data_IF_592742982003
#
_entry.id   IF_592742982003
#
_cell.length_a   1.000
_cell.length_b   1.000
_cell.length_c   1.000
_cell.angle_alpha   90.00
_cell.angle_beta   90.00
_cell.angle_gamma   90.00
#
_symmetry.space_group_name_H-M   'P 1'
#
loop_
_entity.id
_entity.type
_entity.pdbx_description
1 polymer ?
#
# COMPACT_ATOMS: atom_id res chain seq x y z
N UNK A 1 2.55 -2.52 -16.91
CA UNK A 1 3.25 -1.27 -16.65
C UNK A 1 2.88 -0.80 -15.17
N UNK A 2 3.30 -0.35 -13.93
CA UNK A 2 3.43 -0.62 -12.71
C UNK A 2 2.48 1.16 -12.80
N UNK A 3 1.01 1.22 -12.07
CA UNK A 3 0.34 2.21 -11.94
C UNK A 3 0.02 2.17 -10.85
N UNK A 4 0.04 3.12 -9.74
CA UNK A 4 -0.22 3.87 -8.54
C UNK A 4 -0.92 4.81 -8.20
N UNK A 5 -2.13 5.06 -7.82
CA UNK A 5 -2.36 6.48 -7.17
C UNK A 5 -2.51 6.87 -5.61
N UNK A 6 -2.17 7.65 -5.12
CA UNK A 6 -2.68 7.66 -3.24
C UNK A 6 -2.79 8.89 -3.53
N UNK A 7 -3.94 8.56 -2.28
CA UNK A 7 -4.37 10.14 -2.23
C UNK A 7 -4.09 10.51 -0.21
N UNK A 8 -4.32 12.03 -0.15
CA UNK A 8 -3.88 12.14 1.16
C UNK A 8 -4.97 13.30 1.50
N UNK A 9 -5.98 13.01 2.43
CA UNK A 9 -6.59 14.23 2.91
C UNK A 9 -6.14 14.74 4.45
N UNK A 10 -5.83 15.83 4.12
CA UNK A 10 -6.37 16.63 6.15
C UNK A 10 -7.30 16.61 6.54
N UNK A 11 -7.67 15.80 8.01
CA UNK A 11 -9.22 16.33 8.55
C UNK A 11 -8.65 17.03 9.24
N UNK A 12 -7.57 16.87 10.00
CA UNK A 12 -7.01 17.67 10.95
C UNK A 12 -5.92 18.58 10.69
N UNK A 13 -5.85 19.63 10.63
CA UNK A 13 -4.17 20.50 10.53
C UNK A 13 -3.98 21.77 12.01
N UNK A 14 -3.31 21.48 12.95
CA UNK A 14 -3.40 22.38 14.04
C UNK A 14 -1.36 22.49 14.25
N UNK A 15 -0.86 23.29 14.76
CA UNK A 15 0.28 23.78 15.07
C UNK A 15 1.07 22.75 15.69
N UNK A 16 -0.17 22.10 16.77
CA UNK A 16 0.55 20.85 17.48
C UNK A 16 -0.14 19.45 17.09
N UNK A 17 -0.77 18.98 16.38
CA UNK A 17 -1.29 18.22 15.87
C UNK A 17 -1.65 17.65 14.15
N UNK A 18 -1.82 17.06 13.26
CA UNK A 18 -1.90 16.91 11.95
C UNK A 18 -2.54 15.31 12.19
N UNK A 19 -3.67 14.99 11.26
CA UNK A 19 -4.27 13.80 10.97
C UNK A 19 -4.23 14.16 9.14
N UNK A 20 -4.03 12.89 8.80
CA UNK A 20 -4.85 12.68 7.26
C UNK A 20 -5.13 11.47 7.37
N UNK A 21 -6.34 11.28 6.09
CA UNK A 21 -6.29 10.45 5.61
C UNK A 21 -5.99 9.78 4.61
N UNK A 22 -5.36 8.67 4.38
CA UNK A 22 -4.81 8.03 3.25
C UNK A 22 -5.66 7.52 2.53
N UNK A 23 -5.27 7.39 1.16
CA UNK A 23 -6.29 6.15 0.43
C UNK A 23 -5.47 6.00 -0.93
N UNK A 24 -5.50 5.02 -1.53
CA UNK A 24 -5.20 4.77 -3.28
C UNK A 24 -4.79 3.61 -3.73
N UNK A 25 -5.03 3.37 -4.73
CA UNK A 25 -5.02 2.09 -5.76
C UNK A 25 -3.73 1.33 -6.24
N UNK A 26 -3.04 0.78 -6.42
CA UNK A 26 -1.81 0.41 -6.99
C UNK A 26 -2.27 -0.68 -7.51
N UNK A 27 -1.98 -0.90 -9.10
CA UNK A 27 -1.74 -2.01 -10.40
C UNK A 27 -0.18 -2.41 -11.04
N UNK A 28 0.11 -3.01 -10.48
CA UNK A 28 1.32 -4.02 -10.59
C UNK A 28 1.41 -5.16 -11.18
N UNK A 29 2.07 -5.10 -12.57
CA UNK A 29 2.17 -6.61 -13.30
C UNK A 29 3.66 -7.15 -13.03
N UNK A 30 3.01 -8.34 -12.44
CA UNK A 30 4.31 -9.32 -11.76
C UNK A 30 4.36 -11.05 -13.03
N UNK A 31 5.76 -11.03 -12.69
CA UNK A 31 5.93 -11.62 -14.01
C UNK A 31 6.71 -13.14 -13.02
N UNK A 32 6.02 -14.14 -13.14
CA UNK A 32 6.81 -15.46 -12.41
C UNK A 32 7.38 -16.25 -13.58
N UNK A 33 8.84 -17.01 -12.64
CA UNK A 33 9.98 -17.59 -14.47
C UNK A 33 9.41 -19.07 -13.62
N UNK A 34 9.38 -19.76 -14.00
CA UNK A 34 9.70 -21.25 -13.95
C UNK A 34 10.37 -21.75 -15.11
N UNK A 35 10.92 -23.25 -15.01
CA UNK A 35 12.14 -23.82 -15.59
C UNK A 35 12.98 -23.47 -15.98
N UNK A 36 13.47 -22.41 -15.11
CA UNK A 36 14.69 -21.56 -15.93
C UNK A 36 14.64 -20.55 -16.55
N UNK A 37 13.72 -20.13 -16.74
CA UNK A 37 13.27 -18.82 -17.61
C UNK A 37 12.48 -19.23 -18.75
N UNK A 38 12.14 -20.75 -19.44
CA UNK A 38 11.93 -21.00 -20.38
C UNK A 38 10.40 -20.96 -20.15
N UNK A 39 9.47 -21.21 -19.15
CA UNK A 39 8.02 -20.53 -19.02
C UNK A 39 7.89 -19.66 -17.96
N UNK A 40 7.07 -18.29 -18.72
CA UNK A 40 6.77 -17.32 -18.32
C UNK A 40 4.91 -17.02 -17.43
N UNK A 41 4.66 -16.56 -16.60
CA UNK A 41 3.34 -16.58 -15.82
C UNK A 41 3.25 -15.24 -15.79
N UNK A 42 2.74 -14.52 -16.86
CA UNK A 42 1.93 -12.81 -16.44
C UNK A 42 1.15 -13.08 -15.47
N UNK A 43 1.40 -12.35 -14.13
CA UNK A 43 -0.17 -11.76 -13.51
C UNK A 43 -0.20 -10.43 -13.14
N UNK A 44 -1.50 -9.91 -12.77
CA UNK A 44 -1.68 -8.84 -12.30
C UNK A 44 -2.10 -8.40 -10.53
N UNK A 45 -1.15 -7.59 -9.88
CA UNK A 45 -1.82 -7.44 -8.75
C UNK A 45 -2.38 -5.96 -8.53
N UNK A 46 -3.67 -6.62 -7.97
CA UNK A 46 -4.46 -5.36 -8.11
C UNK A 46 -4.55 -4.49 -6.34
N UNK A 47 -4.43 -3.94 -5.83
CA UNK A 47 -4.49 -3.22 -4.60
C UNK A 47 -5.09 -2.15 -3.87
N UNK A 48 -6.25 -1.92 -3.34
CA UNK A 48 -6.92 -0.50 -2.30
C UNK A 48 -6.01 -0.39 -1.19
N UNK A 49 -5.50 0.54 -1.04
CA UNK A 49 -4.95 1.09 0.65
C UNK A 49 -5.76 2.28 1.04
N UNK A 50 -5.88 1.72 2.21
CA UNK A 50 -6.89 3.06 3.10
C UNK A 50 -5.78 2.91 4.60
N UNK A 51 -5.86 4.05 5.09
CA UNK A 51 -5.02 4.42 6.50
C UNK A 51 -4.99 5.84 6.80
N UNK A 52 -4.80 5.96 8.02
CA UNK A 52 -4.80 7.24 8.46
C UNK A 52 -2.97 7.47 8.46
N UNK A 53 -2.53 9.40 8.85
CA UNK A 53 -1.32 9.52 9.15
C UNK A 53 -1.38 10.24 10.37
N UNK A 54 -0.87 10.13 11.39
CA UNK A 54 -0.77 11.65 12.22
C UNK A 54 0.40 11.87 12.93
N UNK A 55 0.28 13.12 13.23
CA UNK A 55 1.52 13.66 13.65
C UNK A 55 0.86 14.54 15.31
N UNK A 56 1.48 14.09 16.37
CA UNK A 56 1.50 14.99 17.67
C UNK A 56 2.87 15.51 17.73
N UNK A 57 2.98 16.94 18.70
CA UNK A 57 3.80 17.93 18.77
C UNK A 57 3.59 18.27 19.94
N UNK A 58 2.51 17.99 20.64
CA UNK A 58 1.69 18.84 22.33
C UNK A 58 3.15 18.38 23.19
N UNK A 59 3.79 17.65 23.21
CA UNK A 59 5.44 17.24 23.93
C UNK A 59 6.23 18.22 23.81
N UNK A 60 6.78 18.85 24.73
CA UNK A 60 7.99 19.86 25.15
C UNK A 60 9.17 18.84 24.00
N UNK A 61 9.84 19.84 22.91
CA UNK A 61 10.66 18.73 21.92
C UNK A 61 10.79 17.55 21.67
N UNK A 62 9.35 16.90 21.68
CA UNK A 62 9.09 15.62 20.68
C UNK A 62 7.67 15.91 19.67
N UNK A 63 8.38 14.96 18.88
CA UNK A 63 7.62 15.08 17.87
C UNK A 63 6.85 13.47 17.51
N UNK A 64 5.46 12.79 17.91
CA UNK A 64 4.88 11.47 17.95
C UNK A 64 4.33 11.44 16.61
N UNK A 65 5.00 10.44 15.86
CA UNK A 65 4.10 9.80 14.20
C UNK A 65 3.72 9.24 14.58
N UNK A 66 2.57 8.66 13.70
CA UNK A 66 2.03 7.03 13.99
C UNK A 66 1.32 6.92 12.09
N UNK A 67 1.82 6.01 11.83
CA UNK A 67 0.84 5.78 10.41
C UNK A 67 0.67 4.12 10.44
N UNK A 68 -1.38 4.52 10.32
CA UNK A 68 -1.54 2.89 10.17
C UNK A 68 -2.38 2.93 8.56
N UNK A 69 -1.56 2.12 8.06
CA UNK A 69 -2.43 1.96 6.33
C UNK A 69 -2.63 0.30 6.79
N UNK A 70 -4.14 -0.33 5.98
CA UNK A 70 -4.52 -1.30 5.21
C UNK A 70 -4.36 -1.52 4.38
N UNK A 71 -4.00 -2.53 3.75
CA UNK A 71 -4.09 -3.03 2.10
C UNK A 71 -4.70 -4.15 2.00
N UNK A 72 -5.79 -4.14 0.92
CA UNK A 72 -6.26 -5.20 0.69
C UNK A 72 -6.23 -5.44 -0.75
N UNK A 73 -6.02 -6.44 -1.44
CA UNK A 73 -5.42 -6.71 -3.15
C UNK A 73 -5.87 -8.37 -3.28
N UNK A 74 -6.17 -8.30 -4.69
CA UNK A 74 -6.42 -9.53 -5.55
C UNK A 74 -5.54 -9.73 -6.42
N UNK A 75 -4.57 -10.73 -7.02
CA UNK A 75 -4.09 -11.24 -7.85
C UNK A 75 -4.76 -12.26 -8.90
N UNK A 76 -4.63 -11.67 -10.09
CA UNK A 76 -5.18 -12.09 -11.28
C UNK A 76 -4.58 -12.42 -12.31
N UNK A 77 -4.52 -13.58 -13.24
CA UNK A 77 -3.99 -14.25 -14.19
C UNK A 77 -3.85 -12.95 -15.46
N UNK A 78 -3.21 -12.71 -15.73
CA UNK A 78 -2.93 -11.60 -16.99
C UNK A 78 -2.69 -12.52 -18.25
N UNK A 79 -2.76 -13.76 -18.40
CA UNK A 79 -3.67 -14.52 -19.42
C UNK A 79 -2.26 -14.83 -20.52
N UNK A 80 -0.97 -15.17 -19.89
CA UNK A 80 -0.08 -15.60 -20.86
C UNK A 80 0.08 -16.76 -21.12
N UNK A 81 -1.03 -17.56 -20.21
CA UNK A 81 -0.49 -19.29 -20.41
C UNK A 81 -1.87 -20.01 -20.50
N UNK A 82 -1.81 -20.74 -21.86
CA UNK A 82 -2.76 -21.74 -22.25
C UNK A 82 -3.93 -21.65 -21.02
N UNK A 83 -5.26 -21.48 -21.14
CA UNK A 83 -6.35 -21.87 -20.94
C UNK A 83 -6.88 -20.97 -19.55
N UNK A 84 -6.35 -20.36 -18.48
CA UNK A 84 -6.74 -20.22 -17.51
C UNK A 84 -6.72 -17.95 -17.27
N UNK A 85 -7.11 -17.59 -18.46
CA UNK A 85 -7.23 -16.33 -18.43
C UNK A 85 -8.32 -15.85 -17.45
N UNK A 86 -8.29 -14.83 -16.53
CA UNK A 86 -8.95 -14.13 -15.63
C UNK A 86 -9.37 -15.04 -14.12
N UNK A 87 -8.34 -16.11 -13.75
CA UNK A 87 -8.36 -16.72 -12.44
C UNK A 87 -8.35 -16.24 -11.87
N UNK A 88 -8.63 -15.30 -10.31
CA UNK A 88 -8.03 -14.95 -9.75
C UNK A 88 -7.45 -16.28 -8.70
N UNK A 89 -6.25 -15.65 -8.90
CA UNK A 89 -5.39 -16.85 -7.70
C UNK A 89 -5.00 -16.28 -6.44
N UNK A 90 -5.75 -15.59 -5.77
CA UNK A 90 -5.97 -15.20 -4.48
C UNK A 90 -5.92 -14.12 -3.79
N UNK A 91 -6.62 -13.53 -3.00
CA UNK A 91 -6.55 -12.31 -1.90
C UNK A 91 -5.25 -12.53 -0.83
N UNK A 92 -4.60 -10.89 -0.88
CA UNK A 92 -4.59 -10.92 -0.08
C UNK A 92 -4.77 -9.46 1.21
N UNK A 93 -4.63 -9.28 2.64
CA UNK A 93 -4.39 -8.81 3.40
C UNK A 93 -2.84 -7.76 3.72
N UNK A 94 -2.73 -6.66 4.07
CA UNK A 94 -1.86 -6.20 4.57
C UNK A 94 -2.05 -5.35 5.35
N UNK A 95 -1.30 -5.04 7.05
CA UNK A 95 -1.61 -3.87 7.75
C UNK A 95 -0.23 -3.58 7.73
N UNK A 96 0.12 -2.15 7.77
CA UNK A 96 1.58 -1.69 8.03
C UNK A 96 1.11 -0.32 9.15
N UNK A 97 2.00 -0.67 10.20
CA UNK A 97 1.91 -0.11 11.59
C UNK A 97 3.13 0.67 11.36
N UNK A 98 3.05 1.78 11.78
CA UNK A 98 4.06 2.93 12.00
C UNK A 98 4.40 3.69 13.04
N UNK A 99 5.25 3.89 13.75
CA UNK A 99 5.05 4.58 14.96
C UNK A 99 6.86 5.11 15.46
N UNK A 100 6.82 6.15 15.51
CA UNK A 100 7.89 7.28 15.29
C UNK A 100 7.88 8.19 16.62
N UNK A 101 9.07 8.37 17.50
CA UNK A 101 8.96 9.85 18.27
C UNK A 101 10.44 10.18 17.52
N UNK A 102 10.33 11.83 17.84
CA UNK A 102 11.61 12.39 17.05
C UNK A 102 12.02 13.79 18.50
N UNK A 103 13.22 13.34 18.89
CA UNK A 103 12.93 14.73 19.47
C UNK A 103 14.03 15.77 18.77
N UNK A 104 13.38 17.10 19.08
CA UNK A 104 14.12 18.20 18.47
C UNK A 104 14.79 19.65 19.60
N UNK A 105 15.52 19.70 19.44
CA UNK A 105 16.47 20.54 20.31
C UNK A 105 16.43 22.07 19.39
#
# INVERSE_FOLDING_TARGET
MNVGVNFSYPVFLYTEYSLYLVSGFTHKKIKDYYLDGLVSNEKARNSVNLGIERTYKGLENNVLSYTLNFIYGNVENDGNFSGFNGVNLGNFGKMNLNLSNKYQF
#
